data_IF_392675846016
#
_entry.id   IF_392675846016
#
_cell.length_a   1.000
_cell.length_b   1.000
_cell.length_c   1.000
_cell.angle_alpha   90.00
_cell.angle_beta   90.00
_cell.angle_gamma   90.00
#
_symmetry.space_group_name_H-M   'P 1'
#
loop_
_entity.id
_entity.type
_entity.pdbx_description
1 polymer ?
#
# COMPACT_ATOMS: atom_id res chain seq x y z
N UNK A 1 -21.25 -0.43 -16.35
CA UNK A 1 -20.54 -1.15 -15.53
C UNK A 1 -20.04 -2.72 -16.09
N UNK A 2 -21.18 -3.16 -16.96
CA UNK A 2 -20.23 -4.42 -17.40
C UNK A 2 -18.80 -4.14 -18.21
N UNK A 3 -19.08 -3.15 -18.95
CA UNK A 3 -18.05 -2.60 -19.92
C UNK A 3 -17.13 -2.22 -19.30
N UNK A 4 -16.79 -1.22 -17.88
CA UNK A 4 -15.95 -0.91 -17.06
C UNK A 4 -14.99 -1.87 -16.29
N UNK A 5 -16.11 -3.17 -15.56
CA UNK A 5 -15.10 -4.16 -14.97
C UNK A 5 -14.70 -5.21 -16.10
N UNK A 6 -15.08 -4.94 -17.66
CA UNK A 6 -14.18 -5.69 -18.59
C UNK A 6 -12.57 -5.21 -18.98
N UNK A 7 -12.94 -3.59 -19.25
CA UNK A 7 -12.00 -2.81 -19.33
C UNK A 7 -11.13 -2.69 -18.83
N UNK A 8 -11.57 -3.00 -17.18
CA UNK A 8 -10.28 -2.72 -15.95
C UNK A 8 -9.82 -3.88 -15.97
N UNK A 9 -9.98 -5.16 -16.31
CA UNK A 9 -9.68 -6.43 -15.94
C UNK A 9 -8.59 -7.01 -17.64
N UNK A 10 -9.16 -6.46 -18.50
CA UNK A 10 -8.33 -6.15 -19.86
C UNK A 10 -7.01 -5.46 -19.43
N UNK A 11 -7.28 -4.23 -18.81
CA UNK A 11 -5.77 -3.30 -18.02
C UNK A 11 -4.39 -4.13 -17.02
N UNK A 12 -5.97 -4.89 -16.00
CA UNK A 12 -4.30 -5.40 -15.26
C UNK A 12 -3.73 -6.50 -15.65
N UNK A 13 -4.33 -7.17 -17.13
CA UNK A 13 -3.15 -8.30 -17.49
C UNK A 13 -2.29 -7.67 -18.23
N UNK A 14 -2.08 -6.41 -18.42
CA UNK A 14 -0.61 -6.01 -19.06
C UNK A 14 0.26 -6.25 -18.08
N UNK A 15 1.74 -6.78 -18.28
CA UNK A 15 3.03 -7.18 -18.26
C UNK A 15 3.38 -5.82 -17.06
N UNK A 16 3.34 -4.95 -17.26
CA UNK A 16 4.06 -3.65 -16.95
C UNK A 16 3.67 -2.49 -16.36
N UNK A 17 2.19 -2.80 -15.47
CA UNK A 17 1.47 -1.61 -14.67
C UNK A 17 2.09 -0.60 -14.04
N UNK A 18 2.59 0.25 -14.00
CA UNK A 18 2.36 0.77 -12.51
C UNK A 18 1.48 0.86 -11.69
N UNK A 19 2.09 0.78 -10.35
CA UNK A 19 0.94 0.84 -8.55
C UNK A 19 0.05 1.74 -8.91
N UNK A 20 0.16 3.06 -9.39
CA UNK A 20 -0.86 3.97 -9.38
C UNK A 20 -2.03 3.86 -10.16
N UNK A 21 -1.50 3.50 -11.71
CA UNK A 21 -2.70 2.50 -12.73
C UNK A 21 -3.64 1.40 -11.42
N UNK A 22 -2.61 0.56 -11.24
CA UNK A 22 -3.41 -0.72 -10.98
C UNK A 22 -4.18 -0.22 -9.30
N UNK A 23 -4.07 0.67 -8.93
CA UNK A 23 -4.50 1.36 -7.79
C UNK A 23 -5.91 1.91 -8.09
N UNK A 24 -5.63 2.53 -9.32
CA UNK A 24 -7.10 2.93 -9.50
C UNK A 24 -7.85 2.21 -10.24
N UNK A 25 -7.66 1.20 -11.27
CA UNK A 25 -8.12 0.13 -11.39
C UNK A 25 -8.56 -0.49 -10.44
N UNK A 26 -8.39 -1.38 -9.16
CA UNK A 26 -9.28 -1.69 -8.47
C UNK A 26 -9.76 -0.72 -7.70
N UNK A 27 -9.69 0.40 -7.58
CA UNK A 27 -10.61 1.50 -7.42
C UNK A 27 -11.91 1.51 -7.76
N UNK A 28 -11.62 1.70 -9.25
CA UNK A 28 -12.74 1.57 -10.71
C UNK A 28 -13.85 0.56 -9.94
N UNK A 29 -13.28 -0.83 -10.21
CA UNK A 29 -13.73 -1.99 -10.23
C UNK A 29 -14.62 -2.56 -8.30
N UNK A 30 -13.85 -1.76 -7.47
CA UNK A 30 -14.72 -1.60 -6.27
C UNK A 30 -16.08 -0.93 -6.53
N UNK A 31 -15.81 -0.23 -6.77
CA UNK A 31 -16.79 0.92 -6.81
C UNK A 31 -17.97 0.94 -7.52
N UNK A 32 -17.50 -0.01 -8.93
CA UNK A 32 -18.50 -0.40 -9.95
C UNK A 32 -19.09 -1.50 -8.93
N UNK A 33 -18.50 -2.37 -8.03
CA UNK A 33 -19.24 -3.50 -8.03
C UNK A 33 -20.33 -3.04 -6.62
N UNK A 34 -19.87 -2.32 -5.98
CA UNK A 34 -20.12 -1.39 -4.74
C UNK A 34 -21.72 -1.04 -5.00
N UNK A 35 -21.92 0.04 -6.61
CA UNK A 35 -23.18 0.36 -7.36
C UNK A 35 -24.32 -0.73 -7.40
N UNK A 36 -23.43 -1.79 -8.01
CA UNK A 36 -24.39 -3.05 -8.30
C UNK A 36 -25.26 -3.47 -7.20
N UNK A 37 -24.22 -3.68 -6.10
CA UNK A 37 -24.60 -4.88 -4.66
C UNK A 37 -25.67 -3.25 -4.48
N UNK A 38 -25.86 -2.27 -4.19
CA UNK A 38 -26.60 -1.32 -3.66
C UNK A 38 -28.65 -1.37 -4.88
N UNK A 39 -28.39 -1.70 -6.06
CA UNK A 39 -29.47 -1.43 -6.74
C UNK A 39 -30.13 -2.88 -6.19
N UNK A 40 -29.45 -4.28 -6.43
CA UNK A 40 -29.83 -5.76 -5.95
C UNK A 40 -30.90 -5.61 -4.56
N UNK A 41 -29.94 -4.81 -3.60
CA UNK A 41 -31.17 -4.73 -2.33
C UNK A 41 -32.14 -3.88 -2.06
N UNK A 42 -32.45 -3.29 -3.58
CA UNK A 42 -33.54 -2.48 -3.29
C UNK A 42 -34.77 -3.33 -4.83
N UNK A 43 -34.36 -4.93 -4.78
CA UNK A 43 -35.61 -5.47 -5.51
C UNK A 43 -35.60 -6.89 -5.11
N UNK A 44 -35.06 -7.65 -3.83
CA UNK A 44 -34.86 -8.92 -3.66
C UNK A 44 -34.80 -8.85 -1.79
N UNK A 45 -35.89 -8.81 -1.27
CA UNK A 45 -36.37 -9.58 0.15
C UNK A 45 -37.14 -11.04 0.23
N UNK A 46 -35.88 -11.90 0.37
CA UNK A 46 -36.36 -13.18 0.38
C UNK A 46 -36.32 -13.69 1.59
N UNK A 47 -36.96 -13.97 2.49
CA UNK A 47 -36.23 -14.10 4.03
C UNK A 47 -36.06 -15.51 4.30
N UNK A 48 -35.07 -15.93 3.97
CA UNK A 48 -34.44 -17.30 4.88
C UNK A 48 -33.53 -17.93 4.24
N UNK A 49 -32.21 -17.06 3.75
CA UNK A 49 -31.25 -17.93 3.00
C UNK A 49 -29.63 -17.16 3.96
N UNK A 50 -29.43 -16.98 4.93
CA UNK A 50 -28.05 -16.72 5.02
C UNK A 50 -26.90 -17.12 3.93
N UNK A 51 -27.05 -16.39 3.15
CA UNK A 51 -25.77 -16.14 1.99
C UNK A 51 -24.62 -15.32 2.72
N UNK A 52 -23.37 -16.12 2.78
CA UNK A 52 -22.47 -15.62 3.10
C UNK A 52 -21.86 -14.54 2.21
N UNK A 53 -22.23 -13.49 3.32
CA UNK A 53 -21.88 -12.50 2.19
C UNK A 53 -20.38 -11.97 1.89
N UNK A 54 -19.88 -12.27 0.45
CA UNK A 54 -18.30 -12.33 0.60
C UNK A 54 -18.02 -11.01 0.18
N UNK A 55 -17.37 -10.45 0.89
CA UNK A 55 -16.68 -8.86 0.55
C UNK A 55 -16.54 -8.43 -0.87
N UNK A 56 -16.78 -7.22 -1.31
CA UNK A 56 -16.33 -6.56 -2.65
C UNK A 56 -15.50 -6.83 -2.95
N UNK A 57 -14.19 -7.01 -2.04
CA UNK A 57 -12.88 -7.02 -2.12
C UNK A 57 -12.54 -8.71 -2.60
N UNK A 58 -13.46 -9.75 -2.01
CA UNK A 58 -13.10 -11.17 -2.10
C UNK A 58 -13.45 -11.26 -3.59
N UNK A 59 -14.72 -10.92 -3.99
CA UNK A 59 -15.24 -10.55 -5.64
C UNK A 59 -14.59 -10.47 -6.51
N UNK A 60 -13.66 -9.46 -6.32
CA UNK A 60 -12.18 -8.90 -7.52
C UNK A 60 -11.16 -10.01 -7.39
N UNK A 61 -10.68 -10.02 -5.93
CA UNK A 61 -9.74 -11.03 -5.64
C UNK A 61 -10.12 -12.46 -6.20
N UNK A 62 -11.10 -13.06 -6.62
CA UNK A 62 -11.61 -14.21 -7.33
C UNK A 62 -11.21 -14.25 -9.08
N UNK A 63 -10.93 -13.25 -9.35
CA UNK A 63 -10.85 -12.87 -11.19
C UNK A 63 -9.98 -11.95 -11.29
N UNK A 64 -8.82 -11.73 -9.96
CA UNK A 64 -7.72 -11.20 -10.22
C UNK A 64 -6.50 -12.11 -9.49
N UNK A 65 -5.00 -11.54 -10.04
CA UNK A 65 -3.90 -12.05 -10.02
C UNK A 65 -3.48 -11.47 -8.44
N UNK A 66 -4.31 -10.70 -8.07
CA UNK A 66 -3.85 -10.38 -6.75
C UNK A 66 -4.85 -10.74 -5.54
N UNK A 67 -4.20 -11.12 -4.03
CA UNK A 67 -4.98 -11.04 -3.23
C UNK A 67 -5.94 -10.13 -2.58
N UNK A 68 -7.04 -10.23 -1.94
CA UNK A 68 -7.91 -9.89 -1.35
C UNK A 68 -7.24 -8.49 -0.71
N UNK A 69 -6.04 -8.75 -0.19
CA UNK A 69 -5.19 -7.83 0.97
C UNK A 69 -4.21 -6.98 -0.25
N UNK A 70 -3.63 -7.54 -1.21
CA UNK A 70 -2.74 -6.49 -1.78
C UNK A 70 -4.07 -5.96 -2.72
N UNK A 71 -4.92 -6.09 -3.02
CA UNK A 71 -6.01 -5.12 -4.07
C UNK A 71 -6.45 -4.30 -2.75
N UNK A 72 -6.43 -4.26 -1.64
CA UNK A 72 -6.65 -3.43 -0.39
C UNK A 72 -5.74 -2.33 -0.63
N UNK A 73 -4.19 -2.62 -0.27
CA UNK A 73 -3.20 -2.35 -0.21
C UNK A 73 -3.17 -1.31 -1.58
N UNK A 74 -3.23 -1.61 -2.33
CA UNK A 74 -3.16 -1.06 -4.04
C UNK A 74 -4.49 0.32 -4.07
N UNK A 75 -5.50 -0.49 -3.59
CA UNK A 75 -6.88 0.62 -3.04
C UNK A 75 -6.32 1.49 -2.68
N UNK A 76 -5.36 1.50 -0.98
CA UNK A 76 -5.19 2.79 -0.54
C UNK A 76 -4.30 3.42 -1.03
N UNK A 77 -3.64 3.15 -2.13
CA UNK A 77 -2.72 3.71 -2.58
C UNK A 77 -3.42 5.45 -3.33
N UNK A 78 -4.51 5.64 -3.89
CA UNK A 78 -5.02 6.16 -4.12
C UNK A 78 -5.80 7.23 -2.93
N UNK A 79 -5.15 7.22 -1.98
CA UNK A 79 -5.43 8.30 -1.04
C UNK A 79 -4.08 9.36 -1.06
N UNK A 80 -3.03 8.47 -1.82
CA UNK A 80 -1.92 9.60 -1.64
C UNK A 80 -2.07 10.71 -2.16
N UNK A 81 -1.32 11.73 -2.54
CA UNK A 81 -0.77 13.03 -3.20
C UNK A 81 -0.02 12.63 -4.25
N UNK A 82 -0.57 13.19 -5.05
CA UNK A 82 0.26 12.81 -6.69
C UNK A 82 1.69 12.86 -6.37
N UNK A 83 2.48 13.32 -5.96
CA UNK A 83 3.21 13.63 -6.16
C UNK A 83 4.57 12.22 -5.27
N UNK A 84 3.61 12.09 -4.52
CA UNK A 84 4.19 10.79 -3.55
C UNK A 84 3.33 9.55 -3.98
N UNK A 85 2.36 9.17 -5.15
CA UNK A 85 2.11 8.51 -5.79
C UNK A 85 2.84 7.86 -7.04
N UNK A 86 3.61 9.07 -7.51
CA UNK A 86 4.45 9.15 -8.73
C UNK A 86 5.87 8.76 -8.02
N UNK A 87 6.25 9.18 -6.82
CA UNK A 87 7.55 8.74 -6.24
C UNK A 87 7.62 6.79 -5.87
N UNK A 88 6.07 6.28 -5.96
CA UNK A 88 5.97 5.25 -5.56
C UNK A 88 5.99 4.43 -7.10
N UNK A 89 5.46 5.01 -8.12
CA UNK A 89 5.37 4.26 -9.43
C UNK A 89 7.15 4.50 -10.09
N UNK A 90 8.08 5.50 -9.36
CA UNK A 90 9.61 5.42 -10.01
C UNK A 90 10.49 4.82 -9.08
N UNK A 91 9.69 3.88 -8.10
CA UNK A 91 10.09 2.81 -6.80
C UNK A 91 11.11 3.57 -5.74
N UNK A 92 11.14 5.15 -5.74
CA UNK A 92 11.69 6.15 -5.16
C UNK A 92 11.26 5.55 -3.41
N UNK A 93 9.67 5.05 -3.30
CA UNK A 93 8.92 4.93 -2.46
C UNK A 93 8.45 3.49 -2.49
N UNK A 94 8.67 2.58 -1.79
CA UNK A 94 8.17 1.13 -1.66
C UNK A 94 6.92 0.97 -1.52
N UNK A 95 6.31 0.04 -1.90
CA UNK A 95 4.49 -0.01 -1.70
C UNK A 95 4.44 -0.12 -0.65
N UNK A 96 5.43 -0.82 0.46
CA UNK A 96 4.82 -0.98 1.82
C UNK A 96 4.88 0.24 2.81
N UNK A 97 6.28 1.06 2.82
CA UNK A 97 5.65 2.47 3.39
C UNK A 97 4.69 3.12 3.00
N UNK A 98 4.65 3.11 1.46
CA UNK A 98 3.12 4.06 0.71
C UNK A 98 2.27 4.01 1.35
N UNK A 99 2.11 2.47 1.60
CA UNK A 99 0.43 2.20 2.15
C UNK A 99 0.34 2.77 3.98
N UNK A 100 1.45 2.65 4.28
CA UNK A 100 1.45 3.15 5.85
C UNK A 100 1.32 5.32 5.52
N UNK A 101 1.95 5.68 4.51
CA UNK A 101 1.44 7.30 4.71
C UNK A 101 0.51 7.57 3.85
N UNK A 102 0.28 6.72 3.30
CA UNK A 102 -1.67 6.60 2.90
C UNK A 102 -2.51 7.62 3.58
N UNK A 103 -2.37 6.74 5.17
CA UNK A 103 -2.94 7.06 5.92
C UNK A 103 -2.59 8.50 7.10
N UNK A 104 -1.68 9.45 6.37
CA UNK A 104 -1.56 10.51 6.65
C UNK A 104 -2.64 11.82 6.44
N UNK A 105 -2.59 13.28 6.80
CA UNK A 105 -3.61 13.60 6.23
C UNK A 105 -2.89 14.18 5.10
N UNK A 106 -3.97 15.32 4.29
CA UNK A 106 -3.12 15.66 3.13
C UNK A 106 -2.05 16.92 3.66
N UNK A 107 -2.72 17.92 4.41
CA UNK A 107 -1.45 18.38 4.64
C UNK A 107 -0.38 18.12 5.27
N UNK A 108 -0.48 16.58 5.86
CA UNK A 108 1.00 16.12 6.44
C UNK A 108 1.76 15.54 5.29
N UNK A 109 1.06 15.28 4.71
CA UNK A 109 1.73 14.21 3.17
C UNK A 109 2.22 15.77 2.17
N UNK A 110 1.72 17.00 2.65
CA UNK A 110 2.40 18.14 1.40
C UNK A 110 3.56 18.59 2.30
N UNK A 111 3.36 18.23 3.56
CA UNK A 111 4.39 18.53 4.20
C UNK A 111 5.69 17.56 4.16
N UNK A 112 5.18 15.83 4.37
CA UNK A 112 6.14 15.24 3.93
C UNK A 112 7.46 15.41 2.70
N UNK A 113 6.41 15.56 1.59
CA UNK A 113 7.00 15.77 0.16
C UNK A 113 7.97 17.17 0.72
N UNK A 114 7.78 17.94 1.30
CA UNK A 114 8.33 19.05 0.84
C UNK A 114 9.80 18.61 2.09
N UNK A 115 10.03 17.37 3.09
CA UNK A 115 11.00 17.34 3.86
C UNK A 115 11.23 16.14 3.16
N UNK A 116 10.98 15.29 2.23
CA UNK A 116 11.15 14.64 1.17
C UNK A 116 12.52 15.36 -0.06
N UNK A 117 11.94 16.74 -0.17
CA UNK A 117 12.55 17.31 -1.32
C UNK A 117 14.27 17.91 -0.53
N UNK A 118 13.54 18.66 0.81
CA UNK A 118 15.15 19.05 1.34
C UNK A 118 16.04 18.29 1.92
N UNK A 119 16.49 16.44 2.48
CA UNK A 119 16.52 15.76 2.86
C UNK A 119 17.27 15.09 1.40
N UNK A 120 16.39 14.94 0.51
CA UNK A 120 17.15 14.46 -0.49
C UNK A 120 16.88 12.52 -0.15
N UNK A 121 15.99 12.23 0.96
CA UNK A 121 15.64 11.16 1.26
C UNK A 121 14.15 10.46 1.34
N UNK A 122 14.21 9.64 1.19
CA UNK A 122 12.43 8.68 1.26
C UNK A 122 12.33 8.16 2.44
N UNK A 123 11.59 8.21 3.20
CA UNK A 123 10.95 7.38 4.67
C UNK A 123 11.15 6.10 4.52
N UNK A 124 11.89 5.51 5.70
CA UNK A 124 11.49 3.84 5.37
C UNK A 124 10.18 3.55 6.00
N UNK A 125 10.22 2.11 6.15
CA UNK A 125 8.88 1.56 6.38
C UNK A 125 8.98 2.20 8.22
N UNK A 126 9.52 1.72 8.90
CA UNK A 126 9.57 1.78 10.43
C UNK A 126 9.67 3.60 10.34
N UNK A 127 9.81 4.35 9.53
CA UNK A 127 9.81 5.79 9.52
C UNK A 127 7.92 6.13 8.87
N UNK A 128 7.43 5.53 8.68
CA UNK A 128 6.45 5.98 7.73
C UNK A 128 5.71 5.08 8.54
N UNK A 129 5.52 4.13 9.60
CA UNK A 129 4.54 3.81 10.81
C UNK A 129 4.90 4.28 11.44
N UNK A 130 5.53 5.29 12.09
CA UNK A 130 6.12 6.41 13.13
C UNK A 130 5.33 7.37 12.90
N UNK A 131 5.42 7.67 11.68
CA UNK A 131 4.74 9.08 11.18
C UNK A 131 3.22 8.57 11.40
N UNK A 132 2.73 7.75 10.35
CA UNK A 132 1.09 6.94 10.90
C UNK A 132 0.69 7.52 12.47
N UNK A 133 1.75 6.61 13.27
CA UNK A 133 1.06 6.90 14.56
C UNK A 133 1.04 8.03 15.49
N UNK A 134 1.86 9.40 14.50
CA UNK A 134 2.18 10.21 15.06
C UNK A 134 1.04 11.32 14.67
N UNK A 135 0.72 11.07 13.45
CA UNK A 135 -0.09 11.65 12.47
C UNK A 135 -2.11 11.27 13.46
N UNK A 136 -2.29 9.95 13.92
CA UNK A 136 -3.57 9.58 14.62
C UNK A 136 -3.28 10.10 16.04
N UNK A 137 -2.20 10.06 16.54
CA UNK A 137 -2.51 10.75 17.77
C UNK A 137 -2.50 12.54 18.20
N UNK A 138 -2.07 13.02 16.71
CA UNK A 138 -2.50 14.62 16.46
C UNK A 138 -1.50 15.31 16.49
N UNK A 139 -0.17 14.64 16.72
CA UNK A 139 1.74 14.97 17.56
C UNK A 139 2.51 15.22 16.21
N UNK A 140 2.13 15.01 14.65
CA UNK A 140 2.74 14.77 13.45
C UNK A 140 2.71 16.52 13.32
N UNK A 141 4.44 16.79 13.57
CA UNK A 141 4.48 18.59 12.78
C UNK A 141 5.64 18.52 12.17
N UNK A 142 6.31 19.87 11.65
CA UNK A 142 7.30 20.15 11.07
C UNK A 142 8.62 19.12 11.79
N UNK A 143 8.63 19.59 13.29
CA UNK A 143 9.84 19.41 13.81
C UNK A 143 9.96 17.63 14.00
N UNK A 144 8.84 17.04 14.26
CA UNK A 144 8.70 15.36 14.85
C UNK A 144 8.87 15.07 13.26
N UNK A 145 8.69 15.29 12.25
CA UNK A 145 8.52 15.02 10.89
C UNK A 145 9.99 15.14 10.01
N UNK A 146 10.53 15.95 10.39
CA UNK A 146 12.29 16.07 10.13
C UNK A 146 13.18 15.21 11.44
N UNK A 147 12.54 15.19 12.38
CA UNK A 147 13.23 14.40 13.37
C UNK A 147 13.43 12.61 13.09
N UNK A 148 12.11 12.43 12.48
CA UNK A 148 12.07 11.21 11.66
C UNK A 148 13.05 10.77 10.83
N UNK A 149 13.00 11.50 9.91
CA UNK A 149 13.94 11.44 8.23
C UNK A 149 15.25 12.13 8.82
N UNK A 150 15.36 12.50 9.49
CA UNK A 150 16.94 12.82 10.02
C UNK A 150 17.58 12.08 10.81
N UNK A 151 17.26 10.44 11.41
CA UNK A 151 17.08 9.49 11.69
C UNK A 151 18.08 8.35 10.81
N UNK A 152 19.13 8.25 11.60
CA UNK A 152 20.01 7.17 9.94
C UNK A 152 19.18 5.97 10.34
N UNK A 153 18.89 5.47 9.31
CA UNK A 153 18.27 4.48 8.78
C UNK A 153 19.23 3.23 9.39
N UNK A 154 18.81 2.57 10.46
CA UNK A 154 19.36 1.53 11.20
C UNK A 154 20.01 0.66 9.87
N UNK A 155 21.02 0.02 9.73
CA UNK A 155 21.71 -0.63 9.10
C UNK A 155 20.86 -2.08 9.10
N UNK A 156 20.52 -2.47 7.76
CA UNK A 156 19.18 -4.06 7.81
C UNK A 156 20.72 -4.58 8.67
N UNK A 157 20.04 -5.47 9.67
CA UNK A 157 21.03 -6.11 10.90
C UNK A 157 21.07 -7.60 9.96
N UNK A 158 21.87 -7.53 8.92
CA UNK A 158 22.73 -9.03 7.98
C UNK A 158 22.58 -9.77 9.20
N UNK A 159 21.93 -10.36 9.30
CA UNK A 159 21.86 -12.10 10.61
C UNK A 159 22.54 -12.78 9.99
N UNK A 160 23.49 -12.57 9.35
CA UNK A 160 24.35 -13.78 8.85
C UNK A 160 24.19 -14.92 9.21
N UNK A 161 23.53 -15.79 9.58
CA UNK A 161 23.48 -17.04 10.82
C UNK A 161 24.10 -17.99 9.93
N UNK A 162 25.84 -17.73 9.78
CA UNK A 162 26.49 -18.61 8.92
C UNK A 162 26.81 -20.05 10.01
N UNK A 163 26.38 -21.39 9.13
CA UNK A 163 26.40 -22.26 10.05
C UNK A 163 27.79 -22.57 10.50
N UNK A 164 27.54 -23.11 12.22
CA UNK A 164 29.49 -23.22 12.84
C UNK A 164 29.93 -23.91 11.88
N UNK A 165 29.54 -24.82 11.48
CA UNK A 165 30.12 -25.98 10.66
C UNK A 165 31.36 -25.58 9.39
N UNK A 166 30.23 -24.52 8.37
CA UNK A 166 30.96 -24.19 7.30
C UNK A 166 31.94 -23.32 7.82
N UNK A 167 32.40 -22.21 9.06
CA UNK A 167 33.02 -21.21 9.92
C UNK A 167 34.24 -22.25 9.70
N UNK A 168 34.18 -23.62 10.56
CA UNK A 168 35.63 -24.36 10.93
C UNK A 168 36.32 -25.01 9.52
N UNK A 169 35.25 -24.99 8.50
CA UNK A 169 36.15 -25.67 7.66
C UNK A 169 37.28 -24.72 6.80
N UNK A 170 37.33 -22.85 7.15
CA UNK A 170 37.93 -21.74 6.80
C UNK A 170 39.07 -21.15 8.11
N UNK A 171 38.48 -21.60 9.34
CA UNK A 171 39.80 -21.21 10.69
C UNK A 171 39.30 -22.32 11.25
N UNK A 172 40.41 -23.32 11.05
CA UNK A 172 40.76 -24.42 11.87
C UNK A 172 41.05 -23.57 13.39
N UNK A 173 41.16 -24.11 14.88
CA UNK A 173 41.57 -23.50 15.59
C UNK A 173 42.60 -23.97 15.84
N UNK A 174 44.22 -23.26 15.81
CA UNK A 174 45.38 -23.84 15.92
C UNK A 174 45.33 -24.23 17.94
#
# INVERSE_FOLDING_TARGET
IAATIIMVDSNLQRENILPSERAKAYKMKLDAIKQQGARHDLTSVQPGQKLVRKSSRDLIAENSPDSSTQIQRYIRLTELEPQLLQMVDEGKIGMTPAVELSYLKPDEQQLLIETIDSEQATPSFSQAQRMKRLSQEGKLNDDTMLGIMMEQKKPENWNLTLPMEKIRKYFPRS
#
